data_IF_447939683494
#
_entry.id   IF_447939683494
#
_cell.length_a   1.000
_cell.length_b   1.000
_cell.length_c   1.000
_cell.angle_alpha   90.00
_cell.angle_beta   90.00
_cell.angle_gamma   90.00
#
_symmetry.space_group_name_H-M   'P 1'
#
loop_
_entity.id
_entity.type
_entity.pdbx_description
1 polymer ?
#
# COMPACT_ATOMS: atom_id res chain seq x y z
N UNK A 1 -19.13 13.26 -6.42
CA UNK A 1 -20.57 12.15 -5.72
C UNK A 1 -20.27 10.69 -6.25
N UNK A 2 -20.37 10.29 -7.26
CA UNK A 2 -20.09 8.82 -7.44
C UNK A 2 -18.91 8.35 -6.74
N UNK A 3 -17.81 9.07 -7.12
CA UNK A 3 -16.34 8.24 -6.80
C UNK A 3 -16.24 8.37 -5.11
N UNK A 4 -17.00 9.55 -4.52
CA UNK A 4 -16.89 9.44 -3.19
C UNK A 4 -17.28 8.22 -2.21
N UNK A 5 -18.64 8.12 -2.87
CA UNK A 5 -19.33 7.06 -2.18
C UNK A 5 -18.49 5.59 -2.32
N UNK A 6 -18.34 5.86 -3.49
CA UNK A 6 -16.96 4.23 -3.87
C UNK A 6 -16.37 4.20 -3.20
N UNK A 7 -15.33 5.34 -2.88
CA UNK A 7 -14.38 5.40 -1.90
C UNK A 7 -14.51 5.25 -0.76
N UNK A 8 -15.60 5.48 0.37
CA UNK A 8 -15.95 5.51 1.39
C UNK A 8 -16.27 4.06 1.67
N UNK A 9 -17.51 3.23 0.52
CA UNK A 9 -17.62 1.72 0.71
C UNK A 9 -16.25 0.76 0.69
N UNK A 10 -15.35 1.06 -0.17
CA UNK A 10 -14.00 0.73 -0.72
C UNK A 10 -13.44 0.68 0.69
N UNK A 11 -13.10 2.05 1.50
CA UNK A 11 -12.59 1.82 2.91
C UNK A 11 -13.35 0.90 3.89
N UNK A 12 -14.85 0.78 4.00
CA UNK A 12 -15.44 0.15 4.94
C UNK A 12 -15.75 -0.91 5.02
N UNK A 13 -15.44 -1.33 3.93
CA UNK A 13 -15.18 -3.14 3.24
C UNK A 13 -13.76 -3.29 3.57
N UNK A 14 -12.86 -2.49 3.35
CA UNK A 14 -11.35 -2.95 3.31
C UNK A 14 -11.49 -3.46 5.35
N UNK A 15 -11.07 -2.51 5.92
CA UNK A 15 -11.08 -2.31 7.27
C UNK A 15 -11.58 -3.48 7.68
N UNK A 16 -13.30 -3.98 7.43
CA UNK A 16 -13.88 -4.54 7.52
C UNK A 16 -13.29 -6.23 7.27
N UNK A 17 -12.93 -6.36 6.53
CA UNK A 17 -12.12 -7.24 5.79
C UNK A 17 -10.86 -7.75 7.00
N UNK A 18 -10.04 -6.96 6.97
CA UNK A 18 -8.69 -6.89 7.97
C UNK A 18 -9.40 -6.95 9.39
N UNK A 19 -10.15 -6.77 9.94
CA UNK A 19 -10.48 -6.71 10.95
C UNK A 19 -11.31 -8.42 11.20
N UNK A 20 -12.08 -8.67 10.25
CA UNK A 20 -12.38 -10.28 10.21
C UNK A 20 -11.67 -11.15 9.78
N UNK A 21 -10.45 -11.04 9.17
CA UNK A 21 -9.27 -11.60 8.75
C UNK A 21 -9.01 -12.22 10.52
N UNK A 22 -7.84 -11.15 10.96
CA UNK A 22 -7.26 -11.46 12.25
C UNK A 22 -8.54 -12.04 13.02
N UNK A 23 -9.73 -11.78 13.65
CA UNK A 23 -10.71 -12.43 14.18
C UNK A 23 -10.59 -14.31 13.63
N UNK A 24 -10.87 -14.03 12.12
CA UNK A 24 -10.87 -15.39 11.42
C UNK A 24 -9.55 -16.66 12.08
N UNK A 25 -8.43 -15.94 11.70
CA UNK A 25 -7.26 -16.21 12.53
C UNK A 25 -6.90 -16.79 13.58
N UNK A 26 -7.58 -16.14 14.46
CA UNK A 26 -7.63 -16.39 15.84
C UNK A 26 -8.62 -16.92 16.71
N UNK A 27 -9.41 -17.56 15.99
CA UNK A 27 -10.81 -18.21 15.94
C UNK A 27 -11.03 -19.80 15.27
N UNK A 28 -10.29 -19.54 13.97
CA UNK A 28 -10.93 -20.19 12.88
C UNK A 28 -9.57 -20.74 11.20
N UNK A 29 -8.57 -20.97 11.60
CA UNK A 29 -7.81 -20.89 10.24
C UNK A 29 -8.31 -21.06 9.02
N UNK A 30 -8.77 -21.95 9.24
CA UNK A 30 -9.63 -22.31 7.89
C UNK A 30 -10.30 -21.67 7.16
N UNK A 31 -11.39 -20.61 8.28
CA UNK A 31 -11.72 -19.21 7.26
C UNK A 31 -10.66 -18.28 6.43
N UNK A 32 -9.86 -18.12 7.16
CA UNK A 32 -8.91 -17.60 5.93
C UNK A 32 -9.34 -18.05 4.76
N UNK A 33 -8.69 -19.64 4.46
CA UNK A 33 -8.63 -19.91 3.62
C UNK A 33 -10.29 -20.10 2.73
N UNK A 34 -11.34 -19.98 2.73
CA UNK A 34 -12.30 -19.57 2.49
C UNK A 34 -12.47 -17.90 2.16
N UNK A 35 -12.26 -16.93 2.85
CA UNK A 35 -11.91 -15.74 2.68
C UNK A 35 -10.83 -15.05 1.31
N UNK A 36 -10.13 -15.67 1.66
CA UNK A 36 -9.42 -15.81 0.50
C UNK A 36 -9.28 -15.90 -0.87
N UNK A 37 -9.97 -17.28 -0.98
CA UNK A 37 -10.43 -17.63 -2.07
C UNK A 37 -11.61 -16.97 -3.43
N UNK A 38 -12.25 -16.42 -1.93
CA UNK A 38 -13.45 -15.80 -3.01
C UNK A 38 -12.76 -14.45 -3.10
N UNK A 39 -12.16 -13.27 -2.26
CA UNK A 39 -12.02 -12.44 -2.37
C UNK A 39 -10.92 -12.43 -3.79
N UNK A 40 -9.80 -13.58 -4.05
CA UNK A 40 -9.00 -13.30 -4.96
C UNK A 40 -9.85 -13.63 -6.07
N UNK A 41 -10.43 -14.67 -6.47
CA UNK A 41 -11.27 -14.70 -7.50
C UNK A 41 -12.17 -13.46 -7.76
N UNK A 42 -12.65 -12.81 -7.16
CA UNK A 42 -13.19 -11.38 -7.24
C UNK A 42 -12.62 -10.40 -7.77
N UNK A 43 -11.50 -10.54 -6.66
CA UNK A 43 -10.19 -9.34 -7.24
C UNK A 43 -10.04 -9.48 -8.67
N UNK A 44 -9.36 -10.36 -8.79
CA UNK A 44 -8.41 -10.97 -10.16
C UNK A 44 -9.93 -10.22 -11.55
N UNK A 45 -10.67 -11.02 -11.43
CA UNK A 45 -11.99 -10.49 -12.52
C UNK A 45 -11.72 -8.96 -12.51
N UNK A 46 -12.14 -8.64 -11.52
CA UNK A 46 -12.04 -6.64 -11.00
C UNK A 46 -10.91 -6.09 -11.83
N UNK A 47 -9.44 -6.79 -11.70
CA UNK A 47 -7.97 -6.27 -11.53
C UNK A 47 -8.06 -6.51 -13.04
N UNK A 48 -8.73 -7.49 -13.97
CA UNK A 48 -8.53 -7.79 -15.35
C UNK A 48 -9.61 -7.16 -16.15
N UNK A 49 -10.66 -6.44 -15.52
CA UNK A 49 -11.22 -5.45 -16.19
C UNK A 49 -10.74 -4.37 -16.35
N UNK A 50 -10.49 -3.88 -14.91
CA UNK A 50 -9.37 -2.76 -14.90
C UNK A 50 -8.14 -2.16 -15.67
N UNK A 51 -7.43 -3.50 -15.68
CA UNK A 51 -6.05 -3.25 -16.57
C UNK A 51 -6.61 -3.62 -17.95
N UNK A 52 -6.98 -4.12 -18.28
CA UNK A 52 -7.68 -4.05 -20.36
C UNK A 52 -7.92 -2.23 -20.28
N UNK A 53 -8.66 -2.03 -19.59
CA UNK A 53 -8.98 -0.62 -20.05
C UNK A 53 -8.14 0.13 -19.61
N UNK A 54 -6.81 0.32 -18.92
CA UNK A 54 -5.39 1.40 -18.69
C UNK A 54 -4.23 0.73 -18.97
N UNK A 55 -4.83 -0.31 -20.14
CA UNK A 55 -3.32 -0.92 -21.10
C UNK A 55 -2.22 -1.57 -19.82
N UNK A 56 -2.42 -1.76 -18.78
CA UNK A 56 -2.09 -2.92 -18.33
C UNK A 56 -2.09 -4.46 -17.90
N UNK A 57 -2.35 -4.89 -18.26
CA UNK A 57 -2.43 -6.11 -18.70
C UNK A 57 -1.86 -7.18 -18.52
N UNK A 58 -0.67 -6.74 -18.91
CA UNK A 58 0.73 -7.35 -19.15
C UNK A 58 1.51 -7.28 -17.51
N UNK A 59 1.09 -6.59 -16.82
CA UNK A 59 1.43 -6.86 -14.90
C UNK A 59 0.94 -7.94 -14.52
N UNK A 60 -0.18 -8.38 -14.76
CA UNK A 60 -0.83 -9.95 -14.53
C UNK A 60 0.01 -11.16 -14.84
N UNK A 61 1.40 -11.31 -15.65
CA UNK A 61 2.08 -12.15 -15.92
C UNK A 61 3.14 -11.88 -14.70
N UNK A 62 3.01 -11.20 -13.81
CA UNK A 62 3.88 -10.94 -12.54
C UNK A 62 3.90 -12.31 -12.42
N UNK A 63 5.03 -12.46 -10.89
CA UNK A 63 4.87 -14.37 -9.97
C UNK A 63 3.80 -13.80 -9.06
N UNK A 64 3.25 -12.66 -8.25
CA UNK A 64 2.22 -12.41 -7.23
C UNK A 64 1.01 -13.13 -7.84
N UNK A 65 0.70 -12.99 -9.27
CA UNK A 65 -0.56 -13.74 -10.14
C UNK A 65 -0.59 -15.32 -9.69
N UNK A 66 0.99 -15.60 -10.37
CA UNK A 66 0.90 -17.11 -10.24
C UNK A 66 1.20 -17.78 -9.08
N UNK A 67 1.55 -16.89 -8.39
CA UNK A 67 2.03 -17.42 -6.73
C UNK A 67 0.19 -18.07 -5.77
N UNK A 68 -0.74 -16.92 -6.22
CA UNK A 68 -1.71 -16.96 -5.78
C UNK A 68 -2.85 -18.11 -5.90
N UNK A 69 -2.67 -17.90 -7.69
CA UNK A 69 -3.66 -19.37 -8.27
C UNK A 69 -2.69 -20.79 -7.79
N UNK A 70 -1.18 -20.68 -7.80
CA UNK A 70 -0.83 -21.90 -6.98
C UNK A 70 -1.07 -22.02 -5.41
N UNK A 71 -1.50 -21.02 -4.25
CA UNK A 71 -2.30 -21.64 -2.94
C UNK A 71 -3.07 -21.77 -3.86
N UNK A 72 -4.20 -21.37 -4.64
CA UNK A 72 -5.65 -21.84 -4.82
C UNK A 72 -5.96 -23.27 -5.61
N UNK A 73 -4.74 -23.71 -5.68
CA UNK A 73 -4.49 -25.19 -6.09
C UNK A 73 -4.01 -25.91 -5.48
N UNK A 74 -2.91 -25.58 -4.16
CA UNK A 74 -3.17 -26.18 -3.20
C UNK A 74 -3.89 -26.73 -2.46
N UNK A 75 -4.80 -25.35 -2.11
CA UNK A 75 -5.38 -25.63 -1.16
C UNK A 75 -6.81 -26.39 -1.48
N UNK A 76 -7.27 -26.23 -3.09
CA UNK A 76 -8.65 -26.75 -3.53
C UNK A 76 -8.27 -28.16 -4.11
N UNK A 77 -7.12 -28.62 -4.83
CA UNK A 77 -7.26 -29.01 -6.20
C UNK A 77 -5.94 -29.96 -4.91
N UNK A 78 -4.53 -30.23 -4.40
CA UNK A 78 -3.70 -30.87 -4.33
C UNK A 78 -3.72 -30.69 -2.71
N UNK A 79 -4.61 -30.69 -1.66
CA UNK A 79 -4.25 -30.22 -0.71
C UNK A 79 -3.05 -30.90 0.41
N UNK A 80 -3.01 -32.26 0.21
CA UNK A 80 -2.27 -33.32 0.60
C UNK A 80 -0.79 -33.41 -0.01
N UNK A 81 -0.64 -32.79 -1.23
CA UNK A 81 0.54 -32.63 -1.95
C UNK A 81 2.28 -31.96 -0.97
N UNK A 82 3.00 -32.84 -0.06
CA UNK A 82 3.75 -32.21 0.24
C UNK A 82 5.04 -31.02 -1.20
N UNK A 83 5.23 -31.49 -2.01
CA UNK A 83 5.71 -31.20 -3.19
C UNK A 83 5.52 -29.97 -3.52
N UNK A 84 4.03 -29.76 -3.54
CA UNK A 84 3.41 -28.68 -4.44
C UNK A 84 3.54 -27.72 -2.86
N UNK A 85 3.02 -27.80 -1.94
CA UNK A 85 3.44 -26.58 -1.03
C UNK A 85 4.92 -26.26 -0.23
N UNK A 86 5.70 -27.29 -0.55
CA UNK A 86 7.09 -26.83 -0.17
C UNK A 86 7.77 -25.94 -1.89
N UNK A 87 6.74 -26.29 -3.19
CA UNK A 87 6.78 -25.14 -4.64
C UNK A 87 6.53 -24.07 -4.11
N UNK A 88 4.98 -23.85 -3.45
CA UNK A 88 4.24 -22.83 -3.05
C UNK A 88 4.84 -22.08 -2.15
N UNK A 89 5.29 -22.35 -1.02
CA UNK A 89 6.12 -22.05 0.21
C UNK A 89 7.05 -21.11 -0.22
N UNK A 90 8.12 -22.08 -0.92
CA UNK A 90 9.56 -21.52 -1.63
C UNK A 90 8.95 -19.68 -2.08
N UNK A 91 7.94 -19.76 -3.43
CA UNK A 91 7.60 -18.84 -4.27
C UNK A 91 7.02 -17.71 -3.26
N UNK A 92 6.13 -17.83 -2.22
CA UNK A 92 5.53 -16.98 -1.53
C UNK A 92 6.52 -16.36 -0.61
N UNK A 93 7.40 -17.16 0.30
CA UNK A 93 8.36 -16.60 1.29
C UNK A 93 9.60 -15.85 0.34
N UNK A 94 9.41 -16.02 -0.95
CA UNK A 94 10.77 -15.13 -2.00
C UNK A 94 10.42 -14.20 -2.30
N UNK A 95 9.16 -14.56 -3.51
CA UNK A 95 9.10 -13.72 -4.40
C UNK A 95 8.04 -12.98 -3.84
N UNK A 96 6.54 -13.34 -3.93
CA UNK A 96 5.47 -12.50 -3.24
C UNK A 96 6.13 -11.25 -2.17
N UNK A 97 6.97 -12.09 -0.29
CA UNK A 97 7.67 -11.25 0.04
C UNK A 97 7.87 -10.32 -0.41
N UNK A 98 9.45 -10.78 -1.80
CA UNK A 98 10.23 -9.18 -1.56
C UNK A 98 9.66 -8.84 -2.91
N UNK A 99 8.65 -9.01 -3.28
CA UNK A 99 7.85 -8.02 -4.13
C UNK A 99 6.76 -7.10 -3.70
N UNK A 100 6.59 -7.40 -2.66
CA UNK A 100 5.87 -6.06 -1.72
C UNK A 100 6.90 -4.65 -1.62
N UNK A 101 8.17 -5.43 -1.28
CA UNK A 101 8.67 -4.18 -0.93
C UNK A 101 9.61 -3.58 -2.15
N UNK A 102 9.56 -4.47 -3.22
CA UNK A 102 10.21 -3.85 -4.71
C UNK A 102 9.12 -3.00 -5.10
N UNK A 103 7.36 -3.58 -5.33
CA UNK A 103 6.80 -2.72 -5.61
C UNK A 103 6.68 -1.26 -4.81
N UNK A 104 7.27 -1.37 -3.63
CA UNK A 104 6.90 -0.32 -2.39
C UNK A 104 4.84 -0.10 -2.10
N UNK A 105 4.36 -1.33 -2.29
CA UNK A 105 3.30 -1.84 -1.80
C UNK A 105 2.74 -1.53 -0.79
N UNK A 106 1.29 -0.27 -0.77
CA UNK A 106 0.92 0.24 -0.15
C UNK A 106 -0.55 0.33 0.59
N UNK A 107 -0.68 -0.01 1.75
CA UNK A 107 -2.44 -0.54 1.98
C UNK A 107 -2.82 1.22 2.50
N UNK A 108 -3.34 1.52 1.01
CA UNK A 108 -4.57 2.53 1.46
C UNK A 108 -6.01 1.81 0.92
N UNK A 109 -6.55 2.15 2.15
CA UNK A 109 -8.45 1.68 2.26
C UNK A 109 -8.97 2.05 1.38
N UNK A 110 -9.10 3.33 0.97
CA UNK A 110 -10.08 3.90 -0.70
C UNK A 110 -9.71 3.53 -1.67
N UNK A 111 -8.31 3.19 -1.93
CA UNK A 111 -7.99 2.80 -3.00
C UNK A 111 -7.86 1.32 -3.32
N UNK A 112 -9.36 0.59 -4.01
CA UNK A 112 -9.21 -0.55 -4.73
C UNK A 112 -7.85 -1.25 -4.93
N UNK A 113 -7.51 -0.60 -6.06
CA UNK A 113 -6.08 -1.29 -6.64
C UNK A 113 -4.48 -1.35 -5.81
N UNK A 114 -4.87 -0.25 -4.95
CA UNK A 114 -3.58 0.11 -4.18
C UNK A 114 -3.93 -1.40 -3.39
N UNK A 115 -5.27 -1.19 -2.76
CA UNK A 115 -5.11 -2.60 -1.34
C UNK A 115 -5.38 -3.88 -2.31
N UNK A 116 -5.75 -4.28 -3.40
CA UNK A 116 -5.28 -5.38 -4.24
C UNK A 116 -4.15 -5.19 -4.81
N UNK A 117 -3.13 -4.98 -4.68
CA UNK A 117 -1.93 -5.00 -5.42
C UNK A 117 -1.47 -5.05 -3.80
N UNK A 118 -1.63 -4.78 -2.53
CA UNK A 118 -1.06 -5.54 -1.14
C UNK A 118 -1.24 -6.68 -1.13
N UNK A 119 -3.15 -6.80 -1.06
CA UNK A 119 -3.11 -8.52 -0.47
C UNK A 119 -2.48 -9.36 -1.46
N UNK A 120 -2.54 -9.39 -2.98
CA UNK A 120 -1.71 -10.44 -3.72
C UNK A 120 -0.47 -10.49 -3.31
N UNK A 121 0.43 -10.21 -2.20
CA UNK A 121 1.54 -9.75 -1.88
C UNK A 121 1.74 -10.56 -0.24
N UNK A 122 0.50 -10.39 0.51
CA UNK A 122 0.44 -10.64 1.72
C UNK A 122 -0.53 -11.96 2.18
N UNK A 123 -1.28 -12.33 1.65
CA UNK A 123 -2.15 -13.23 1.07
C UNK A 123 -1.02 -14.62 1.08
N UNK A 124 -0.54 -15.03 -0.02
CA UNK A 124 0.35 -16.20 -0.44
C UNK A 124 1.10 -16.72 0.56
N UNK A 125 1.47 -15.15 1.36
CA UNK A 125 2.56 -15.78 2.47
C UNK A 125 2.22 -16.04 3.84
N UNK A 126 0.64 -15.46 4.07
CA UNK A 126 0.09 -15.91 5.10
C UNK A 126 -0.64 -17.43 5.19
N UNK A 127 -0.96 -17.47 4.18
CA UNK A 127 -1.64 -19.11 3.62
C UNK A 127 -0.69 -20.24 4.11
N UNK A 128 0.98 -19.69 3.63
CA UNK A 128 1.95 -20.53 3.61
C UNK A 128 2.67 -20.47 4.89
N UNK A 129 2.53 -19.76 5.62
CA UNK A 129 2.87 -19.74 6.70
C UNK A 129 1.53 -20.62 8.00
N UNK A 130 0.30 -20.62 7.77
CA UNK A 130 -0.74 -21.51 8.15
C UNK A 130 -0.43 -23.09 7.89
N UNK A 131 -0.12 -23.01 6.88
CA UNK A 131 -0.13 -24.51 6.17
C UNK A 131 0.88 -24.65 6.63
N UNK A 132 2.02 -24.38 7.05
CA UNK A 132 3.10 -25.23 7.40
C UNK A 132 3.66 -24.88 9.04
N UNK A 133 2.74 -24.07 9.68
CA UNK A 133 2.95 -24.07 10.84
C UNK A 133 1.45 -24.39 11.87
N UNK A 134 0.64 -24.58 11.29
CA UNK A 134 -0.52 -24.99 12.01
C UNK A 134 -1.32 -26.11 10.95
N UNK A 135 -1.44 -26.65 10.25
CA UNK A 135 -1.82 -27.77 9.01
C UNK A 135 -3.18 -28.23 9.92
N UNK A 136 -3.03 -28.81 11.14
CA UNK A 136 -4.52 -29.68 11.49
C UNK A 136 -5.42 -28.06 12.18
N UNK A 137 -4.94 -27.79 13.14
CA UNK A 137 -5.73 -26.07 13.21
C UNK A 137 -6.56 -25.47 12.20
N UNK A 138 -5.87 -25.26 10.89
CA UNK A 138 -6.34 -25.24 9.55
C UNK A 138 -6.91 -25.81 8.92
N UNK A 139 -6.88 -27.25 9.27
CA UNK A 139 -7.98 -28.36 8.89
C UNK A 139 -9.03 -28.40 9.20
N UNK A 140 -9.24 -28.15 10.60
CA UNK A 140 -10.59 -27.76 11.25
C UNK A 140 -11.78 -27.00 10.87
N UNK A 141 -12.79 -27.79 9.99
CA UNK A 141 -13.85 -27.05 8.79
C UNK A 141 -13.36 -26.27 7.52
N UNK A 142 -11.65 -26.93 6.76
CA UNK A 142 -11.53 -26.87 5.51
C UNK A 142 -12.19 -28.22 5.29
N UNK A 143 -12.40 -28.79 3.96
CA UNK A 143 -13.41 -29.80 3.35
C UNK A 143 -12.77 -31.02 3.26
N UNK A 144 -10.89 -31.16 3.89
CA UNK A 144 -10.46 -31.97 3.80
C UNK A 144 -8.92 -31.76 4.59
N UNK A 145 -8.25 -32.56 5.00
CA UNK A 145 -6.94 -32.71 5.92
C UNK A 145 -5.76 -32.27 5.16
N UNK A 146 -5.09 -31.04 5.60
CA UNK A 146 -4.13 -30.45 4.83
C UNK A 146 -3.08 -30.86 5.21
N UNK A 147 -1.79 -31.09 4.17
CA UNK A 147 -0.77 -31.68 4.57
C UNK A 147 -0.01 -31.57 5.37
N UNK A 148 0.21 -32.44 6.99
CA UNK A 148 1.21 -32.11 7.70
C UNK A 148 2.54 -32.45 7.14
N UNK A 149 3.70 -31.34 7.78
CA UNK A 149 4.72 -31.67 7.51
C UNK A 149 5.65 -31.94 9.07
N UNK A 150 5.20 -32.02 10.17
CA UNK A 150 5.20 -32.08 10.78
C UNK A 150 6.57 -31.00 11.78
N UNK A 151 6.02 -29.91 11.27
CA UNK A 151 6.55 -28.59 11.81
C UNK A 151 6.06 -27.88 13.24
N UNK A 152 6.70 -27.62 14.09
CA UNK A 152 6.72 -27.50 15.40
C UNK A 152 6.85 -25.43 15.23
N UNK A 153 5.37 -25.19 15.95
CA UNK A 153 5.48 -23.96 16.09
C UNK A 153 6.08 -23.16 17.17
N UNK A 154 7.47 -23.90 17.40
CA UNK A 154 8.36 -23.20 19.04
C UNK A 154 9.49 -22.20 18.10
N UNK A 155 9.37 -20.83 18.84
CA UNK A 155 10.63 -20.17 18.77
C UNK A 155 11.81 -20.27 18.55
N UNK A 156 11.99 -21.43 19.28
CA UNK A 156 13.27 -21.67 19.87
C UNK A 156 14.23 -22.93 19.07
N UNK A 157 12.66 -23.61 18.04
CA UNK A 157 13.50 -24.81 17.30
C UNK A 157 13.85 -24.43 15.93
N UNK A 158 14.68 -25.12 15.67
CA UNK A 158 15.29 -25.18 13.90
C UNK A 158 15.43 -26.35 13.52
N UNK A 159 14.25 -26.57 12.43
CA UNK A 159 13.94 -27.65 11.52
C UNK A 159 15.02 -27.55 10.38
N UNK A 160 15.48 -29.17 10.31
CA UNK A 160 16.34 -29.27 8.73
C UNK A 160 15.34 -30.43 7.82
N UNK A 161 14.07 -30.26 8.11
CA UNK A 161 13.49 -31.09 7.21
C UNK A 161 13.19 -30.90 5.73
N UNK A 162 13.86 -29.89 5.47
CA UNK A 162 13.86 -28.99 3.80
C UNK A 162 14.25 -30.25 2.52
N UNK A 163 12.99 -30.01 1.77
CA UNK A 163 13.68 -30.75 0.42
C UNK A 163 14.08 -29.60 -0.49
N UNK A 164 15.04 -29.50 -0.56
CA UNK A 164 16.16 -28.37 -1.59
C UNK A 164 15.79 -28.47 -2.56
N UNK A 165 15.27 -29.54 -3.18
CA UNK A 165 14.71 -29.59 -4.94
C UNK A 165 13.17 -28.69 -4.99
N UNK A 166 12.24 -29.32 -4.07
CA UNK A 166 11.18 -28.93 -3.92
C UNK A 166 10.92 -26.87 -3.38
N UNK A 167 11.66 -26.89 -2.89
CA UNK A 167 11.71 -25.83 -1.65
C UNK A 167 12.75 -24.97 -2.53
N UNK A 168 13.34 -25.38 -3.61
CA UNK A 168 14.74 -23.50 -3.78
C UNK A 168 14.41 -24.16 -5.78
N UNK A 169 15.12 -25.76 -6.43
CA UNK A 169 15.06 -25.41 -7.61
C UNK A 169 13.86 -25.54 -8.40
N UNK A 170 13.05 -26.45 -7.93
CA UNK A 170 11.31 -26.26 -8.62
C UNK A 170 11.11 -24.70 -9.10
N UNK A 171 10.49 -24.13 -7.91
CA UNK A 171 10.36 -22.61 -7.42
C UNK A 171 11.33 -21.29 -8.84
N UNK A 172 12.71 -21.86 -8.74
CA UNK A 172 13.80 -20.92 -9.06
C UNK A 172 13.37 -21.32 -10.48
N UNK A 173 12.78 -22.60 -11.03
CA UNK A 173 12.79 -23.38 -12.67
C UNK A 173 11.30 -22.56 -13.02
N UNK A 174 10.54 -22.46 -12.17
CA UNK A 174 9.38 -21.38 -12.35
C UNK A 174 9.35 -19.76 -12.69
N UNK A 175 10.63 -19.83 -11.92
CA UNK A 175 10.65 -18.07 -12.47
C UNK A 175 11.44 -18.20 -13.74
N UNK A 176 12.46 -19.10 -13.62
CA UNK A 176 13.19 -19.08 -15.28
C UNK A 176 12.36 -19.26 -16.07
N UNK A 177 10.94 -19.94 -16.31
CA UNK A 177 10.07 -20.60 -17.02
C UNK A 177 8.97 -19.16 -17.21
N UNK A 178 9.17 -18.14 -16.24
CA UNK A 178 7.84 -17.18 -15.86
C UNK A 178 9.12 -16.17 -17.42
N UNK A 179 10.26 -15.81 -16.62
CA UNK A 179 10.96 -14.84 -17.43
C UNK A 179 10.80 -14.94 -19.07
N UNK A 180 11.29 -16.31 -19.35
CA UNK A 180 11.43 -16.76 -20.39
C UNK A 180 9.76 -16.62 -21.34
N UNK A 181 8.91 -16.84 -20.75
CA UNK A 181 7.38 -16.68 -21.21
C UNK A 181 7.20 -15.35 -21.56
N UNK A 182 7.16 -14.63 -20.15
CA UNK A 182 7.57 -13.04 -20.59
C UNK A 182 8.30 -12.57 -21.64
N UNK A 183 9.72 -12.58 -21.61
CA UNK A 183 9.87 -12.82 -23.03
C UNK A 183 9.58 -12.98 -23.98
N UNK A 184 9.08 -14.07 -24.66
CA UNK A 184 8.77 -14.24 -25.37
C UNK A 184 6.97 -13.50 -26.04
N UNK A 185 6.11 -13.60 -24.92
CA UNK A 185 4.92 -13.19 -25.18
C UNK A 185 5.21 -11.18 -25.39
N UNK A 186 6.20 -10.68 -24.39
CA UNK A 186 6.33 -9.26 -24.83
C UNK A 186 6.97 -9.02 -25.83
N UNK A 187 8.22 -9.48 -26.09
CA UNK A 187 8.90 -9.03 -27.79
C UNK A 187 8.48 -10.01 -28.88
N UNK A 188 7.99 -10.91 -28.80
CA UNK A 188 7.82 -11.81 -29.65
C UNK A 188 6.00 -11.11 -30.07
N UNK A 189 5.25 -11.70 -29.64
CA UNK A 189 3.86 -11.30 -29.86
C UNK A 189 2.98 -10.35 -29.74
N UNK A 190 3.63 -9.47 -28.76
CA UNK A 190 2.48 -8.49 -28.24
C UNK A 190 3.41 -7.11 -28.49
N UNK A 191 4.70 -7.08 -28.70
CA UNK A 191 5.40 -6.00 -29.07
C UNK A 191 4.50 -4.58 -28.85
N UNK A 192 4.15 -4.55 -27.73
CA UNK A 192 3.30 -3.08 -27.20
C UNK A 192 4.45 -1.84 -27.13
N UNK A 193 3.58 -0.96 -27.38
CA UNK A 193 3.74 0.34 -27.88
C UNK A 193 4.33 0.79 -26.29
N UNK A 194 5.37 2.44 -26.64
CA UNK A 194 5.31 2.61 -25.33
C UNK A 194 4.68 2.91 -24.24
N UNK A 195 3.21 3.75 -24.17
CA UNK A 195 2.16 3.46 -23.65
C UNK A 195 1.75 2.56 -22.81
N UNK A 196 1.91 0.66 -22.97
CA UNK A 196 1.64 -0.26 -21.96
C UNK A 196 2.96 -0.09 -21.11
N UNK A 197 2.63 -0.52 -19.76
CA UNK A 197 3.60 -0.50 -19.07
C UNK A 197 3.74 -2.24 -18.35
N UNK A 198 4.42 -2.61 -17.88
CA UNK A 198 5.26 -3.57 -17.79
C UNK A 198 6.27 -3.31 -16.29
N UNK A 199 6.63 -4.52 -15.96
CA UNK A 199 7.48 -4.58 -14.77
C UNK A 199 8.80 -3.98 -15.02
N UNK A 200 9.10 -4.50 -15.94
CA UNK A 200 10.89 -4.26 -16.46
C UNK A 200 10.72 -2.50 -16.75
N UNK A 201 9.41 -1.61 -17.90
CA UNK A 201 9.15 -0.33 -18.53
C UNK A 201 9.14 0.31 -16.88
N UNK A 202 8.33 -0.23 -15.94
CA UNK A 202 8.48 0.49 -14.98
C UNK A 202 9.44 0.85 -13.77
N UNK A 203 10.43 -0.62 -13.61
CA UNK A 203 11.39 -0.45 -12.65
C UNK A 203 12.63 0.37 -13.54
N UNK A 204 12.17 0.36 -15.15
CA UNK A 204 13.10 1.45 -16.14
C UNK A 204 12.93 2.53 -15.66
N UNK A 205 11.54 3.39 -15.69
CA UNK A 205 11.17 4.11 -15.47
C UNK A 205 11.55 5.03 -13.91
N UNK A 206 11.55 3.79 -12.52
CA UNK A 206 12.17 4.64 -11.77
C UNK A 206 13.85 4.55 -11.12
N UNK A 207 14.75 4.93 -12.50
CA UNK A 207 15.93 4.66 -12.26
C UNK A 207 16.58 4.05 -11.81
N UNK A 208 15.95 3.14 -10.49
CA UNK A 208 17.06 2.68 -9.28
C UNK A 208 18.00 1.90 -10.21
N UNK A 209 17.93 1.25 -11.44
CA UNK A 209 19.54 0.83 -11.69
C UNK A 209 20.20 1.61 -13.00
N UNK A 210 19.55 2.69 -13.23
CA UNK A 210 20.19 3.27 -14.50
C UNK A 210 21.80 4.08 -14.19
N UNK A 211 22.11 4.02 -12.89
CA UNK A 211 23.79 4.38 -12.88
C UNK A 211 24.37 3.32 -12.92
N UNK A 212 23.96 2.22 -12.54
CA UNK A 212 24.84 1.18 -12.55
C UNK A 212 25.22 0.07 -13.55
N UNK A 213 23.70 -0.17 -14.49
CA UNK A 213 23.96 -0.95 -15.40
C UNK A 213 23.39 -0.11 -16.87
N UNK A 214 22.57 0.61 -17.24
CA UNK A 214 21.78 1.02 -18.16
C UNK A 214 23.34 1.95 -19.26
N UNK A 215 23.63 3.33 -18.02
CA UNK A 215 24.23 4.04 -19.23
C UNK A 215 25.60 3.55 -19.43
N UNK A 216 25.93 2.60 -18.82
CA UNK A 216 27.37 1.43 -19.28
C UNK A 216 27.00 0.11 -20.33
N UNK A 217 26.36 -0.27 -20.71
CA UNK A 217 25.34 -1.08 -21.38
C UNK A 217 24.86 -0.85 -22.99
N UNK A 218 24.98 -1.11 -24.32
CA UNK A 218 23.96 -1.31 -25.10
C UNK A 218 22.75 -1.61 -24.84
N UNK A 219 21.88 -0.53 -25.55
CA UNK A 219 19.76 -0.98 -25.88
C UNK A 219 19.45 -2.45 -25.68
N UNK A 220 20.30 -3.23 -26.70
CA UNK A 220 19.87 -4.36 -26.94
C UNK A 220 20.60 -5.47 -25.73
N UNK A 221 21.30 -5.07 -24.45
CA UNK A 221 21.88 -5.80 -23.97
C UNK A 221 21.06 -5.79 -22.58
N UNK A 222 20.23 -4.67 -22.52
CA UNK A 222 19.77 -4.06 -21.40
C UNK A 222 18.43 -5.44 -20.59
N UNK A 223 17.54 -5.96 -21.56
CA UNK A 223 16.72 -7.30 -21.00
C UNK A 223 17.27 -8.13 -20.60
N UNK A 224 18.67 -8.98 -22.25
CA UNK A 224 19.12 -9.61 -21.07
C UNK A 224 19.70 -9.73 -19.91
N UNK A 225 20.46 -8.48 -19.61
CA UNK A 225 20.94 -8.83 -18.36
C UNK A 225 20.05 -8.44 -17.05
N UNK A 226 18.64 -7.66 -17.22
CA UNK A 226 17.88 -7.45 -16.30
C UNK A 226 17.35 -9.13 -16.38
N UNK A 227 16.98 -10.11 -17.12
CA UNK A 227 16.57 -11.56 -16.83
C UNK A 227 17.54 -12.21 -15.89
N UNK A 228 18.81 -11.93 -16.26
CA UNK A 228 20.44 -12.98 -15.67
C UNK A 228 20.44 -11.86 -14.15
N UNK A 229 19.96 -10.82 -13.99
CA UNK A 229 19.73 -10.13 -13.03
C UNK A 229 18.48 -10.52 -12.23
N UNK A 230 17.41 -11.07 -12.66
CA UNK A 230 16.69 -11.28 -11.79
C UNK A 230 16.48 -13.04 -11.45
N UNK A 231 17.21 -13.78 -13.08
CA UNK A 231 17.74 -15.23 -12.24
C UNK A 231 18.46 -15.16 -10.74
N UNK A 232 19.82 -14.58 -10.78
CA UNK A 232 20.44 -14.47 -10.09
C UNK A 232 19.44 -13.79 -8.72
N UNK A 233 18.72 -12.93 -8.52
CA UNK A 233 18.31 -12.09 -7.83
C UNK A 233 17.23 -13.33 -7.01
N UNK A 234 16.48 -14.04 -7.89
CA UNK A 234 15.70 -15.11 -7.56
C UNK A 234 15.97 -16.22 -7.00
N UNK A 235 16.94 -16.63 -6.66
CA UNK A 235 18.36 -17.80 -6.28
C UNK A 235 18.48 -17.33 -4.93
N UNK A 236 19.07 -15.93 -4.92
CA UNK A 236 18.99 -15.16 -3.66
C UNK A 236 18.36 -15.13 -2.70
N UNK A 237 16.85 -14.38 -3.05
CA UNK A 237 15.51 -14.03 -2.22
C UNK A 237 14.70 -15.36 -1.55
N UNK A 238 15.20 -16.96 -2.78
CA UNK A 238 15.00 -18.10 -2.29
C UNK A 238 15.38 -18.43 -0.55
N UNK A 239 16.48 -17.82 -0.60
CA UNK A 239 17.33 -18.52 0.57
C UNK A 239 16.70 -17.55 1.98
N UNK A 240 15.72 -16.77 1.84
CA UNK A 240 14.73 -15.90 3.15
C UNK A 240 13.67 -17.28 3.16
N UNK A 241 13.16 -18.08 1.90
CA UNK A 241 12.53 -18.75 2.17
C UNK A 241 12.89 -20.45 2.88
N UNK A 242 13.91 -20.46 2.31
CA UNK A 242 14.91 -21.91 2.65
C UNK A 242 15.05 -21.35 4.64
N UNK A 243 15.18 -20.51 5.22
CA UNK A 243 15.44 -20.03 6.13
C UNK A 243 13.81 -20.08 7.15
N UNK A 244 13.48 -19.05 6.23
CA UNK A 244 11.69 -19.32 6.65
C UNK A 244 10.70 -20.51 7.07
N UNK A 245 11.47 -21.78 6.20
CA UNK A 245 10.84 -23.33 6.60
C UNK A 245 11.18 -24.11 7.60
N UNK A 246 12.20 -23.63 8.17
CA UNK A 246 13.37 -23.73 9.06
C UNK A 246 12.94 -23.20 10.36
N UNK A 247 12.67 -22.06 10.66
CA UNK A 247 12.31 -20.97 11.73
C UNK A 247 11.18 -20.65 11.84
N UNK A 248 10.31 -21.20 12.90
CA UNK A 248 8.89 -20.44 13.28
C UNK A 248 8.80 -19.01 13.67
N UNK A 249 9.77 -18.87 14.17
CA UNK A 249 10.56 -16.93 15.08
C UNK A 249 10.64 -16.35 13.43
N UNK A 250 11.65 -17.11 12.61
CA UNK A 250 12.01 -16.44 11.21
C UNK A 250 11.29 -16.14 10.72
N UNK A 251 10.03 -16.78 10.08
CA UNK A 251 8.79 -16.83 9.51
C UNK A 251 8.07 -15.94 9.88
N UNK A 252 7.65 -16.39 11.11
CA UNK A 252 7.19 -15.49 11.98
C UNK A 252 7.46 -13.43 12.08
N UNK A 253 8.86 -13.44 11.81
CA UNK A 253 9.27 -12.25 12.05
C UNK A 253 8.85 -11.33 10.60
N UNK A 254 9.26 -12.29 9.52
CA UNK A 254 9.06 -12.33 7.73
C UNK A 254 7.77 -11.50 8.06
N UNK A 255 6.32 -12.26 8.41
CA UNK A 255 5.23 -11.54 8.46
C UNK A 255 4.87 -10.27 8.82
N UNK A 256 5.47 -9.69 10.18
CA UNK A 256 5.53 -8.56 10.92
C UNK A 256 6.33 -7.63 10.03
N UNK A 257 7.57 -8.23 9.56
CA UNK A 257 8.27 -7.20 8.87
C UNK A 257 7.36 -6.42 7.57
N UNK A 258 6.88 -7.74 6.79
CA UNK A 258 5.97 -7.38 5.39
C UNK A 258 4.73 -6.48 5.94
N UNK A 259 4.02 -6.33 7.14
CA UNK A 259 2.83 -6.26 7.35
C UNK A 259 3.03 -4.56 7.77
N UNK A 260 4.34 -4.48 8.80
CA UNK A 260 4.76 -2.82 8.89
C UNK A 260 5.07 -2.40 8.21
N UNK A 261 5.98 -2.46 6.79
CA UNK A 261 6.61 -1.77 6.09
C UNK A 261 5.57 -1.70 5.29
N UNK A 262 4.20 -2.36 4.92
CA UNK A 262 2.68 -1.77 3.62
C UNK A 262 2.26 -1.12 4.44
N UNK A 263 2.27 -1.17 5.46
CA UNK A 263 1.51 0.03 6.86
C UNK A 263 2.05 1.30 6.70
N UNK A 264 3.36 1.06 6.57
CA UNK A 264 4.65 2.44 7.27
C UNK A 264 4.34 3.34 5.34
N UNK A 265 4.08 2.40 4.16
CA UNK A 265 4.28 3.05 2.88
C UNK A 265 2.43 3.57 2.77
N UNK A 266 1.95 2.96 3.45
CA UNK A 266 0.21 3.24 3.16
C UNK A 266 0.15 4.70 4.14
N UNK A 267 1.16 4.71 5.23
CA UNK A 267 0.79 5.86 6.10
C UNK A 267 1.67 7.12 5.23
N UNK A 268 2.99 6.78 4.56
CA UNK A 268 3.41 7.78 3.39
C UNK A 268 2.44 8.25 2.74
N UNK A 269 1.97 7.11 2.27
CA UNK A 269 1.01 7.88 1.10
C UNK A 269 -0.27 8.53 1.93
N UNK A 270 -0.80 8.52 2.74
CA UNK A 270 -1.85 9.23 3.16
C UNK A 270 -1.27 10.98 4.03
N UNK A 271 0.07 10.86 4.47
CA UNK A 271 0.59 11.64 5.23
C UNK A 271 0.80 12.19 4.27
N UNK A 272 1.84 12.25 3.17
CA UNK A 272 2.73 12.97 2.08
C UNK A 272 2.38 12.72 0.85
N UNK A 273 1.91 11.95 0.35
CA UNK A 273 1.58 12.10 -1.02
C UNK A 273 0.34 12.56 -1.16
N UNK A 274 -1.10 11.84 -0.40
CA UNK A 274 -2.07 12.41 -0.65
C UNK A 274 -2.64 13.46 -0.88
N UNK A 275 -1.94 14.39 0.45
CA UNK A 275 -2.56 15.54 0.01
C UNK A 275 -2.15 16.72 -1.23
N UNK A 276 -1.23 16.24 -1.66
CA UNK A 276 -0.23 17.24 -2.55
C UNK A 276 -0.87 16.48 -4.06
N UNK A 277 -1.19 15.15 -3.94
CA UNK A 277 -2.27 14.76 -5.34
C UNK A 277 -3.57 15.46 -5.51
N UNK A 278 -4.04 15.39 -4.32
CA UNK A 278 -5.58 16.20 -3.96
C UNK A 278 -5.47 17.56 -4.60
N UNK A 279 -4.29 18.26 -4.09
CA UNK A 279 -4.31 19.62 -4.23
C UNK A 279 -4.26 19.65 -5.98
N UNK A 280 -2.74 19.07 -6.28
CA UNK A 280 -2.81 18.56 -8.09
C UNK A 280 -4.06 18.91 -8.50
N UNK A 281 -4.96 17.61 -8.31
CA UNK A 281 -6.28 17.55 -9.22
C UNK A 281 -7.35 18.42 -8.58
N UNK A 282 -7.41 19.71 -7.90
CA UNK A 282 -8.59 20.54 -7.90
C UNK A 282 -7.50 21.20 -8.45
N UNK A 283 -6.09 21.88 -8.68
CA UNK A 283 -5.36 22.98 -9.14
C UNK A 283 -6.38 22.81 -11.35
N UNK A 284 -5.77 21.39 -11.27
CA UNK A 284 -6.09 20.89 -12.80
C UNK A 284 -7.83 21.24 -13.35
N UNK A 285 -8.52 20.87 -12.31
CA UNK A 285 -9.98 20.91 -12.26
C UNK A 285 -10.40 22.84 -12.62
N UNK A 286 -9.23 23.23 -11.99
CA UNK A 286 -9.79 25.19 -11.48
C UNK A 286 -9.25 25.35 -12.99
N UNK A 287 -8.06 24.86 -13.84
CA UNK A 287 -7.23 25.70 -14.63
C UNK A 287 -8.17 25.14 -16.22
N UNK A 288 -8.86 23.69 -16.13
CA UNK A 288 -9.42 23.36 -17.18
C UNK A 288 -11.33 23.95 -16.95
N UNK A 289 -11.49 24.44 -15.86
CA UNK A 289 -12.66 24.94 -16.15
C UNK A 289 -13.04 26.41 -16.33
N UNK A 290 -11.16 26.99 -15.98
CA UNK A 290 -10.95 28.35 -16.76
C UNK A 290 -10.68 28.25 -18.11
N UNK A 291 -10.00 27.57 -18.87
CA UNK A 291 -9.97 27.47 -20.09
C UNK A 291 -11.41 27.34 -20.90
N UNK A 292 -12.11 26.33 -20.37
CA UNK A 292 -13.53 26.22 -20.84
C UNK A 292 -14.16 27.89 -20.71
N UNK A 293 -13.92 28.48 -19.90
CA UNK A 293 -14.85 29.63 -19.38
C UNK A 293 -14.30 31.25 -20.63
N UNK A 294 -13.09 30.70 -20.71
CA UNK A 294 -11.94 31.61 -21.78
C UNK A 294 -12.41 31.48 -22.91
N UNK A 295 -12.40 30.07 -23.25
CA UNK A 295 -13.05 30.00 -25.04
C UNK A 295 -14.65 29.81 -24.67
N UNK A 296 -15.51 29.99 -24.38
CA UNK A 296 -16.71 30.13 -24.53
C UNK A 296 -17.25 31.67 -24.33
N UNK A 297 -16.05 32.32 -23.66
CA UNK A 297 -15.72 33.81 -23.67
C UNK A 297 -15.50 34.97 -25.33
N UNK A 298 -14.64 34.33 -25.59
CA UNK A 298 -13.86 34.36 -27.03
C UNK A 298 -15.16 33.51 -28.06
N UNK A 299 -15.98 32.65 -27.41
CA UNK A 299 -16.43 32.10 -28.96
C UNK A 299 -18.01 33.19 -28.73
N UNK A 300 -18.32 33.63 -27.69
CA UNK A 300 -19.48 34.78 -27.45
C UNK A 300 -19.13 35.87 -27.79
N UNK A 301 -17.73 36.61 -27.71
CA UNK A 301 -17.01 37.66 -28.21
C UNK A 301 -16.86 38.07 -29.99
N UNK A 302 -17.04 36.90 -30.41
CA UNK A 302 -16.84 36.53 -31.92
C UNK A 302 -17.98 36.66 -32.43
N UNK A 303 -19.26 36.27 -31.72
CA UNK A 303 -20.40 36.14 -32.14
C UNK A 303 -21.72 36.94 -31.86
N UNK A 304 -20.98 38.30 -31.00
CA UNK A 304 -21.56 39.53 -30.49
C UNK A 304 -20.79 40.26 -31.81
N UNK A 305 -19.96 40.01 -32.00
CA UNK A 305 -19.65 41.15 -33.26
C UNK A 305 -20.01 41.30 -34.28
N UNK A 306 -21.10 40.38 -34.43
CA UNK A 306 -22.13 40.55 -35.19
C UNK A 306 -23.70 40.95 -35.19
N UNK A 307 -23.11 41.79 -34.17
CA UNK A 307 -24.15 42.77 -33.72
C UNK A 307 -24.06 43.78 -32.64
N UNK A 308 -24.00 44.98 -32.69
CA UNK A 308 -23.22 46.07 -32.63
C UNK A 308 -23.48 46.25 -31.05
N UNK A 309 -22.67 47.13 -30.44
CA UNK A 309 -22.65 47.86 -28.79
C UNK A 309 -22.64 47.80 -27.94
N UNK A 310 -21.70 47.76 -26.76
CA UNK A 310 -21.32 48.53 -25.92
C UNK A 310 -20.78 47.34 -24.61
N UNK A 311 -20.00 48.51 -23.99
CA UNK A 311 -19.16 47.21 -22.86
C UNK A 311 -19.89 47.05 -21.40
N UNK A 312 -19.86 46.46 -21.01
CA UNK A 312 -19.99 46.23 -19.44
C UNK A 312 -18.57 45.57 -18.53
N UNK A 313 -18.63 46.41 -17.56
CA UNK A 313 -17.31 46.17 -16.67
C UNK A 313 -17.27 44.95 -16.08
N UNK A 314 -15.86 44.81 -15.50
CA UNK A 314 -15.30 43.38 -15.21
C UNK A 314 -15.80 42.58 -13.99
N UNK A 315 -16.23 41.47 -14.28
CA UNK A 315 -17.02 40.71 -13.44
C UNK A 315 -16.22 40.65 -11.51
N UNK A 316 -14.62 41.07 -11.44
CA UNK A 316 -14.05 40.85 -10.43
C UNK A 316 -14.63 41.43 -9.39
N UNK A 317 -15.46 42.26 -9.14
CA UNK A 317 -15.92 42.91 -8.25
C UNK A 317 -16.97 42.02 -7.16
N UNK A 318 -17.82 41.30 -8.09
CA UNK A 318 -19.08 40.25 -7.54
C UNK A 318 -18.85 38.78 -6.83
N UNK A 319 -17.44 38.56 -6.47
CA UNK A 319 -17.24 37.01 -6.12
C UNK A 319 -16.39 37.14 -5.35
N UNK A 320 -15.58 38.51 -4.60
CA UNK A 320 -15.59 38.36 -3.42
C UNK A 320 -16.08 39.03 -2.57
N UNK A 321 -16.46 38.65 -0.95
CA UNK A 321 -17.42 39.22 0.42
C UNK A 321 -16.47 40.24 0.82
N UNK A 322 -17.47 41.60 0.38
CA UNK A 322 -16.69 42.68 1.31
C UNK A 322 -17.62 42.59 2.71
N UNK A 323 -16.93 42.74 3.45
CA UNK A 323 -17.62 43.35 5.26
C UNK A 323 -18.24 45.05 5.18
N UNK A 324 -19.40 44.87 5.21
CA UNK A 324 -20.40 45.89 6.00
C UNK A 324 -21.25 46.10 5.69
N UNK A 325 -22.28 46.44 6.13
CA UNK A 325 -23.57 46.97 6.32
C UNK A 325 -24.83 45.97 5.57
N UNK A 326 -25.59 45.39 7.16
CA UNK A 326 -26.76 46.19 7.53
C UNK A 326 -28.13 45.72 6.55
N UNK A 327 -28.91 44.96 6.66
CA UNK A 327 -30.34 44.58 6.90
C UNK A 327 -31.45 45.62 6.16
N UNK A 328 -32.03 44.74 4.90
CA UNK A 328 -33.48 44.32 5.18
C UNK A 328 -33.49 43.63 4.17
N UNK A 329 -34.58 42.76 4.99
CA UNK A 329 -36.28 41.95 4.19
C UNK A 329 -36.11 40.21 3.24
N UNK A 330 -36.78 39.79 3.50
CA UNK A 330 -37.36 38.71 4.10
C UNK A 330 -37.68 37.40 2.54
N UNK A 331 -37.35 36.20 3.28
CA UNK A 331 -37.44 35.44 2.25
C UNK A 331 -38.45 34.74 2.23
N UNK A 332 -38.46 33.97 0.52
CA UNK A 332 -39.39 32.66 0.73
C UNK A 332 -38.56 32.07 -0.38
N UNK A 333 -38.20 31.21 0.29
CA UNK A 333 -37.72 29.17 -0.04
C UNK A 333 -36.29 28.73 0.52
N UNK A 334 -36.60 28.27 1.67
CA UNK A 334 -35.15 27.94 2.37
C UNK A 334 -34.83 26.76 1.93
N UNK A 335 -33.43 26.37 1.42
CA UNK A 335 -32.47 25.13 1.80
C UNK A 335 -31.58 25.91 1.19
N UNK A 336 -30.41 26.94 1.91
CA UNK A 336 -28.95 26.99 1.76
C UNK A 336 -28.35 25.70 2.47
N UNK A 337 -27.55 24.90 0.85
CA UNK A 337 -26.55 23.85 1.27
C UNK A 337 -25.14 24.60 1.94
N UNK A 338 -25.19 24.68 2.70
CA UNK A 338 -23.74 24.94 3.94
C UNK A 338 -22.82 23.53 3.39
N UNK A 339 -22.17 24.01 2.47
CA UNK A 339 -20.71 23.56 2.61
C UNK A 339 -19.87 23.93 3.10
N UNK A 340 -19.66 23.22 4.30
CA UNK A 340 -18.67 23.19 5.20
C UNK A 340 -18.04 22.29 5.33
N UNK A 341 -16.80 22.66 5.05
CA UNK A 341 -15.15 21.94 4.82
C UNK A 341 -14.53 22.62 6.17
N UNK A 342 -14.70 21.41 7.56
CA UNK A 342 -13.84 21.82 8.45
C UNK A 342 -12.36 21.15 7.69
N UNK A 343 -11.53 21.93 7.58
CA UNK A 343 -10.20 22.26 7.19
C UNK A 343 -9.26 21.65 8.46
N UNK A 344 -8.46 20.67 9.25
CA UNK A 344 -8.13 20.32 10.19
C UNK A 344 -7.10 22.11 10.88
N UNK A 345 -7.12 22.00 12.21
CA UNK A 345 -6.77 22.96 12.61
C UNK A 345 -5.15 23.85 12.45
N UNK A 346 -4.23 22.81 11.69
CA UNK A 346 -2.95 23.60 11.64
C UNK A 346 -2.93 23.64 9.69
N UNK A 347 -3.66 23.60 8.66
CA UNK A 347 -3.42 24.00 7.55
C UNK A 347 -2.99 25.44 7.62
N UNK A 348 -1.87 25.93 7.26
CA UNK A 348 -1.32 27.01 7.00
C UNK A 348 -1.73 27.25 5.35
N UNK A 349 -2.31 28.18 4.88
CA UNK A 349 -2.33 28.34 3.64
C UNK A 349 -1.12 29.07 3.39
N UNK A 350 0.32 28.95 2.42
CA UNK A 350 0.64 30.03 1.83
C UNK A 350 0.34 30.40 0.89
N UNK A 351 -0.36 32.10 1.00
CA UNK A 351 -0.55 32.70 -0.52
C UNK A 351 0.93 33.68 -0.97
N UNK A 352 1.39 32.98 -1.89
CA UNK A 352 2.47 34.22 -2.59
C UNK A 352 1.94 35.15 -2.94
N UNK A 353 2.11 36.64 -2.80
CA UNK A 353 2.08 37.70 -3.12
C UNK A 353 2.54 37.75 -4.49
N UNK A 354 1.94 37.62 -5.68
CA UNK A 354 2.35 38.24 -6.75
C UNK A 354 2.39 40.15 -6.60
N UNK A 355 3.80 40.24 -7.56
CA UNK A 355 4.31 41.79 -7.68
C UNK A 355 3.31 42.94 -7.42
N UNK A 356 3.71 43.55 -6.92
CA UNK A 356 3.61 45.21 -7.10
C UNK A 356 3.03 46.21 -5.55
N UNK A 357 3.73 46.64 -5.07
CA UNK A 357 3.72 48.21 -4.34
C UNK A 357 1.89 48.08 -3.99
N UNK A 358 2.24 48.07 -2.31
CA UNK A 358 1.12 49.14 -1.90
C UNK A 358 1.42 49.14 -0.24
N UNK A 359 2.31 50.50 0.35
CA UNK A 359 2.65 51.26 1.21
C UNK A 359 1.21 51.13 2.26
N UNK A 360 1.24 50.39 3.46
CA UNK A 360 0.76 51.07 4.88
C UNK A 360 1.52 50.96 5.82
N UNK A 361 1.44 52.46 5.95
CA UNK A 361 1.72 52.57 7.72
C UNK A 361 0.96 52.47 8.44
N UNK A 362 1.78 51.92 9.92
CA UNK A 362 0.35 52.29 11.12
C UNK A 362 0.46 51.11 12.24
N UNK A 363 1.34 50.98 13.00
CA UNK A 363 1.53 50.90 14.34
C UNK A 363 1.08 49.08 14.48
N UNK A 364 1.75 48.33 15.43
CA UNK A 364 1.32 47.54 16.60
C UNK A 364 1.51 46.49 16.39
N UNK A 365 2.90 45.89 17.17
CA UNK A 365 3.37 44.87 17.53
C UNK A 365 4.28 43.82 17.21
N UNK A 366 5.47 43.33 17.14
CA UNK A 366 6.48 43.00 16.88
C UNK A 366 6.17 41.34 16.89
N UNK A 367 6.20 40.34 16.28
CA UNK A 367 6.85 38.96 16.27
C UNK A 367 8.09 38.77 15.66
N UNK A 368 8.92 38.86 15.86
CA UNK A 368 10.55 38.47 15.24
C UNK A 368 10.37 37.25 14.80
N UNK A 369 10.27 36.88 13.18
CA UNK A 369 10.59 35.33 13.40
C UNK A 369 12.48 34.98 12.36
N UNK A 370 13.18 34.83 13.47
CA UNK A 370 14.39 34.90 12.85
C UNK A 370 14.28 33.82 12.13
N UNK A 371 14.90 33.40 10.76
CA UNK A 371 15.08 32.58 10.25
C UNK A 371 16.92 31.91 10.12
N UNK A 372 16.70 30.85 10.18
CA UNK A 372 17.80 29.94 10.52
C UNK A 372 17.78 29.05 9.48
N UNK A 373 18.81 29.51 8.40
CA UNK A 373 18.86 28.44 7.13
C UNK A 373 19.82 27.28 7.27
N UNK A 374 19.28 26.05 6.92
CA UNK A 374 20.01 25.13 6.19
C UNK A 374 20.51 24.00 7.30
N UNK A 375 20.22 22.89 6.96
CA UNK A 375 21.48 21.98 6.22
C UNK A 375 20.97 20.39 7.07
N UNK A 376 20.94 19.26 6.87
CA UNK A 376 20.89 18.23 7.55
C UNK A 376 19.79 17.09 7.63
N UNK A 377 18.91 17.29 7.05
CA UNK A 377 17.74 16.35 6.95
C UNK A 377 18.09 15.30 7.05
N UNK A 378 19.12 14.08 6.01
CA UNK A 378 19.35 12.45 5.65
C UNK A 378 20.05 12.05 7.10
N UNK A 379 20.79 12.99 7.42
CA UNK A 379 21.52 12.08 9.01
C UNK A 379 20.70 12.09 9.85
N UNK A 380 19.72 12.67 10.17
CA UNK A 380 18.82 12.19 11.19
C UNK A 380 17.78 11.47 11.35
N UNK A 381 16.96 10.92 9.80
CA UNK A 381 16.55 10.13 9.86
C UNK A 381 17.11 8.61 9.95
N UNK A 382 18.55 8.63 9.42
CA UNK A 382 19.44 7.19 9.47
C UNK A 382 19.62 6.80 11.01
N UNK A 383 20.18 7.76 11.62
CA UNK A 383 20.13 7.77 13.18
C UNK A 383 18.47 7.76 14.35
N UNK A 384 17.56 7.85 13.40
CA UNK A 384 16.58 7.64 14.02
C UNK A 384 16.15 6.28 14.03
N UNK A 385 15.84 5.79 12.78
CA UNK A 385 15.79 4.39 11.91
C UNK A 385 16.98 3.12 13.25
N UNK A 386 17.75 3.67 13.30
CA UNK A 386 18.77 2.78 13.96
C UNK A 386 18.59 2.85 15.32
N UNK A 387 18.30 3.83 16.18
CA UNK A 387 17.67 3.99 17.35
C UNK A 387 16.26 3.22 17.48
N UNK A 388 15.50 3.61 16.88
CA UNK A 388 14.07 2.32 17.27
C UNK A 388 14.41 0.92 16.51
N UNK A 389 15.40 0.65 15.60
CA UNK A 389 15.61 -0.51 15.49
C UNK A 389 16.09 -1.29 16.97
N UNK A 390 17.24 -1.02 17.27
CA UNK A 390 17.82 -0.95 18.21
C UNK A 390 16.72 -1.07 19.50
N UNK A 391 15.97 0.07 20.03
CA UNK A 391 14.78 0.28 20.88
C UNK A 391 13.93 -1.48 20.49
N UNK A 392 13.58 -1.37 19.70
CA UNK A 392 12.46 -2.58 18.99
C UNK A 392 13.70 -4.12 19.69
N UNK A 393 14.64 -3.94 19.30
CA UNK A 393 15.49 -5.40 19.61
C UNK A 393 15.75 -5.36 21.08
N UNK A 394 16.08 -4.14 21.52
CA UNK A 394 16.06 -4.30 23.48
C UNK A 394 14.58 -5.19 24.11
N UNK A 395 13.38 -4.28 23.28
CA UNK A 395 11.83 -4.73 23.94
C UNK A 395 11.79 -6.47 23.33
N UNK A 396 12.48 -6.94 22.39
CA UNK A 396 12.33 -7.74 21.66
C UNK A 396 13.14 -8.92 22.90
N UNK A 397 14.66 -8.67 23.33
CA UNK A 397 15.00 -9.13 24.32
C UNK A 397 14.40 -9.47 25.62
N UNK A 398 13.64 -8.57 26.19
CA UNK A 398 12.78 -8.72 27.39
C UNK A 398 11.70 -8.96 27.36
N UNK A 399 11.00 -9.31 26.05
CA UNK A 399 9.91 -9.91 26.19
C UNK A 399 9.97 -11.38 25.52
N UNK A 400 11.02 -11.55 24.52
CA UNK A 400 11.80 -13.63 24.50
C UNK A 400 11.14 -13.85 25.70
N UNK A 401 11.76 -13.38 26.91
CA UNK A 401 12.21 -14.11 28.34
C UNK A 401 10.22 -13.81 28.90
N UNK A 402 9.61 -13.02 28.59
CA UNK A 402 8.59 -12.35 29.38
C UNK A 402 7.44 -14.20 28.39
N UNK A 403 7.41 -14.33 27.41
CA UNK A 403 7.06 -15.24 26.21
C UNK A 403 7.06 -16.43 26.54
N UNK A 404 8.23 -17.11 27.74
CA UNK A 404 8.58 -18.46 27.67
C UNK A 404 7.69 -18.83 28.58
N UNK A 405 6.97 -18.53 29.35
CA UNK A 405 5.95 -18.61 30.61
C UNK A 405 4.49 -19.20 30.08
N UNK A 406 3.58 -18.25 28.89
CA UNK A 406 2.80 -19.22 28.33
C UNK A 406 2.19 -19.07 27.08
N UNK A 407 2.04 -20.24 26.93
CA UNK A 407 1.35 -21.48 25.31
C UNK A 407 0.25 -20.73 25.37
N UNK A 408 -0.30 -20.33 24.33
CA UNK A 408 -0.89 -20.55 22.89
C UNK A 408 -1.18 -19.09 21.85
N UNK A 409 -1.38 -19.74 21.13
CA UNK A 409 -1.89 -18.46 19.47
C UNK A 409 -2.69 -17.47 19.59
N UNK A 410 -2.49 -16.93 20.89
CA UNK A 410 -3.39 -15.84 20.52
C UNK A 410 -2.60 -14.65 21.07
N UNK A 411 -1.23 -14.90 21.57
CA UNK A 411 -0.50 -13.63 21.48
C UNK A 411 -0.56 -12.94 19.99
N UNK A 412 -0.39 -13.46 19.16
CA UNK A 412 -0.01 -12.50 17.68
C UNK A 412 -1.40 -11.84 17.39
N UNK A 413 -2.43 -11.95 18.07
CA UNK A 413 -3.78 -11.04 17.44
C UNK A 413 -3.86 -10.31 18.69
N UNK A 414 -3.21 -10.32 19.83
CA UNK A 414 -2.98 -9.31 20.90
C UNK A 414 -2.19 -8.61 20.76
N UNK A 415 -0.80 -8.76 19.76
CA UNK A 415 0.36 -8.26 19.40
C UNK A 415 -0.25 -6.81 18.92
N UNK A 416 -0.78 -7.34 17.85
CA UNK A 416 -1.55 -6.37 16.65
C UNK A 416 -2.48 -5.43 17.30
N UNK A 417 -2.95 -5.65 18.68
CA UNK A 417 -4.19 -5.13 19.45
C UNK A 417 -3.41 -4.27 20.50
N UNK A 418 -2.75 -4.79 20.79
CA UNK A 418 -1.56 -3.55 21.89
C UNK A 418 -0.79 -3.05 21.53
N UNK A 419 0.06 -2.99 20.14
CA UNK A 419 0.43 -2.14 19.42
C UNK A 419 0.16 -0.89 18.74
N UNK A 420 -1.21 -1.18 18.50
CA UNK A 420 -2.17 0.24 18.59
C UNK A 420 -2.62 0.56 19.81
N UNK A 421 -2.38 0.23 20.70
CA UNK A 421 -3.07 0.89 22.33
C UNK A 421 -1.88 1.67 22.68
N UNK A 422 -0.67 1.02 22.53
CA UNK A 422 0.38 1.73 23.35
C UNK A 422 1.04 2.13 22.69
N UNK A 423 0.63 3.26 21.68
CA UNK A 423 1.01 4.20 21.08
C UNK A 423 0.28 5.68 21.51
N UNK A 424 -1.08 5.36 22.49
CA UNK A 424 -1.75 6.21 23.01
C UNK A 424 -1.27 7.53 23.71
N UNK A 425 0.09 6.44 24.60
CA UNK A 425 -0.15 7.63 25.66
C UNK A 425 1.08 8.78 25.95
N UNK A 426 1.57 8.92 24.37
CA UNK A 426 2.92 9.56 23.92
C UNK A 426 2.79 10.78 23.47
N UNK A 427 1.16 11.36 23.40
CA UNK A 427 0.46 12.35 22.63
C UNK A 427 0.24 13.37 23.66
N UNK A 428 -0.31 13.55 25.06
CA UNK A 428 -0.70 14.59 25.83
C UNK A 428 -0.36 14.39 27.23
N UNK A 429 0.42 15.54 26.91
CA UNK A 429 0.50 16.21 28.91
C UNK A 429 -0.85 17.10 29.14
N UNK A 430 -1.29 16.20 29.79
CA UNK A 430 -2.17 16.51 31.03
C UNK A 430 -3.16 15.33 32.10
N UNK A 431 -2.96 15.86 33.16
CA UNK A 431 -4.02 14.62 34.12
C UNK A 431 -5.74 14.58 34.11
N UNK A 432 -5.59 13.34 34.31
CA UNK A 432 -6.90 12.95 35.50
C UNK A 432 -7.47 12.37 35.03
N UNK A 433 -8.27 10.50 35.32
CA UNK A 433 -9.30 10.11 36.00
C UNK A 433 -9.29 8.65 35.10
N UNK A 434 -10.13 7.83 35.25
CA UNK A 434 -9.66 6.54 35.87
C UNK A 434 -9.39 5.09 35.41
N UNK A 435 -8.90 4.30 35.77
CA UNK A 435 -8.99 2.91 35.61
C UNK A 435 -10.22 2.69 35.69
N UNK A 436 -11.04 1.92 34.78
CA UNK A 436 -11.60 0.98 34.76
C UNK A 436 -11.37 -0.67 34.29
N UNK A 437 -11.03 -1.05 35.67
CA UNK A 437 -10.84 -2.85 35.57
C UNK A 437 -12.27 -3.50 34.85
N UNK A 438 -11.71 -4.03 33.67
CA UNK A 438 -12.47 -5.12 33.44
C UNK A 438 -11.91 -6.44 34.20
N UNK A 439 -12.43 -7.17 34.99
CA UNK A 439 -11.42 -8.60 35.47
C UNK A 439 -12.35 -9.61 34.04
N UNK A 440 -11.68 -10.53 33.82
CA UNK A 440 -12.30 -12.40 33.70
C UNK A 440 -13.25 -12.49 32.71
N UNK A 441 -12.38 -13.52 31.87
CA UNK A 441 -13.42 -14.73 31.15
C UNK A 441 -12.36 -15.43 30.46
#
# INVERSE_FOLDING_TARGET
MCNEISEKICFVCSVTCIVASVYSFSVRPAIILYLFSALFVLCMILRVISYWRSNYLLFMLDMCYLINALSLILVWGLPTSRRLQSVQFGLANSHAYCGAFLYRNAVVFHDFQKLVSSFIHILPVLFSFLLRWFPKDTSVWWYTDLVDTNAKADPLVWMNDRDWFYLMLVPLLVFCSREVLYYLIVYGCVKPDEKHLDSYRYMHKKKLFAQIFWDRFHARWHILIWVMFGIVASGVVLCLAAIAWSSYLFHSLMLIVQLLMICWNGACYYIDYYPVELQRRFTSQVTEANNCYEKSHNEKALDSNRYNSDPPGSLLSRLLPTETDSISDRTEDGRVRRVSVCLPANTVMMIEPADGTLSLTGSGCDWTVIFSQHSNSRCSCIRALTTTLRNCFYLFICLGQYCYSHYSQRLVCLYLFVVVAQIYPYVLPDRTLPLILFYSF
#
